data_IF_687658589026
#
_entry.id   IF_687658589026
#
_cell.length_a   1.000
_cell.length_b   1.000
_cell.length_c   1.000
_cell.angle_alpha   90.00
_cell.angle_beta   90.00
_cell.angle_gamma   90.00
#
_symmetry.space_group_name_H-M   'P 1'
#
loop_
_entity.id
_entity.type
_entity.pdbx_description
1 polymer ?
#
# COMPACT_ATOMS: atom_id res chain seq x y z
N UNK A 1 7.93 -22.90 16.37
CA UNK A 1 7.57 -23.13 17.34
C UNK A 1 8.30 -24.53 18.10
N UNK A 2 9.35 -24.71 17.80
CA UNK A 2 9.72 -26.36 18.47
C UNK A 2 10.38 -25.62 19.47
N UNK A 3 11.81 -24.49 19.47
CA UNK A 3 12.90 -24.00 20.77
C UNK A 3 12.05 -23.86 22.38
N UNK A 4 11.26 -23.23 21.81
CA UNK A 4 10.30 -22.78 23.06
C UNK A 4 9.59 -23.89 24.13
N UNK A 5 9.05 -24.48 23.68
CA UNK A 5 8.50 -26.18 24.14
C UNK A 5 9.79 -26.95 24.46
N UNK A 6 10.96 -26.78 24.04
CA UNK A 6 12.19 -27.68 24.50
C UNK A 6 12.69 -26.93 25.43
N UNK A 7 12.66 -25.61 25.68
CA UNK A 7 13.31 -25.05 27.00
C UNK A 7 12.52 -24.85 28.07
N UNK A 8 10.70 -24.87 28.21
CA UNK A 8 10.19 -25.56 29.08
C UNK A 8 9.81 -26.59 29.59
N UNK A 9 10.22 -27.91 28.90
CA UNK A 9 11.11 -29.28 29.55
C UNK A 9 12.31 -29.15 30.39
N UNK A 10 13.13 -27.75 30.54
CA UNK A 10 14.22 -28.41 31.41
C UNK A 10 13.88 -27.45 33.15
N UNK A 11 15.08 -27.93 33.62
CA UNK A 11 14.56 -27.51 34.81
C UNK A 11 14.69 -25.66 35.03
N UNK A 12 14.21 -24.83 36.14
CA UNK A 12 13.90 -23.46 35.86
C UNK A 12 15.25 -22.79 35.91
N UNK A 13 15.99 -23.06 36.85
CA UNK A 13 17.74 -22.53 36.99
C UNK A 13 18.45 -22.95 35.69
N UNK A 14 18.49 -23.62 34.55
CA UNK A 14 18.69 -23.55 32.82
C UNK A 14 17.88 -23.24 32.24
N UNK A 15 16.55 -22.98 32.51
CA UNK A 15 15.62 -21.87 31.97
C UNK A 15 16.08 -20.91 32.01
N UNK A 16 16.70 -20.01 33.32
CA UNK A 16 16.43 -18.76 33.57
C UNK A 16 18.20 -18.77 32.88
N UNK A 17 19.14 -19.33 33.04
CA UNK A 17 20.48 -19.28 32.44
C UNK A 17 20.22 -18.91 30.92
N UNK A 18 19.70 -19.70 29.99
CA UNK A 18 19.70 -19.67 28.66
C UNK A 18 18.81 -18.40 28.42
N UNK A 19 17.45 -17.88 29.18
CA UNK A 19 16.87 -16.67 29.10
C UNK A 19 18.02 -15.34 29.15
N UNK A 20 18.54 -15.73 30.05
CA UNK A 20 19.48 -14.43 30.40
C UNK A 20 20.49 -14.15 29.49
N UNK A 21 21.49 -15.42 29.17
CA UNK A 21 22.10 -15.14 27.75
C UNK A 21 21.58 -14.79 26.28
N UNK A 22 20.22 -15.43 26.07
CA UNK A 22 19.67 -14.88 25.16
C UNK A 22 19.13 -13.41 25.21
N UNK A 23 18.98 -12.39 26.19
CA UNK A 23 18.31 -11.45 26.83
C UNK A 23 19.73 -10.47 26.78
N UNK A 24 21.08 -10.94 27.29
CA UNK A 24 22.29 -10.22 27.41
C UNK A 24 22.65 -10.03 25.25
N UNK A 25 22.20 -11.24 24.74
CA UNK A 25 22.87 -10.99 23.53
C UNK A 25 21.17 -10.49 22.74
N UNK A 26 20.65 -9.98 23.04
CA UNK A 26 19.42 -9.11 22.33
C UNK A 26 19.60 -8.07 22.52
N UNK A 27 20.20 -7.23 23.67
CA UNK A 27 20.58 -6.02 24.70
C UNK A 27 21.88 -5.68 23.55
N UNK A 28 22.53 -6.38 23.32
CA UNK A 28 24.16 -5.82 22.72
C UNK A 28 23.71 -5.89 21.22
N UNK A 29 22.93 -6.59 20.66
CA UNK A 29 22.23 -6.28 19.45
C UNK A 29 21.55 -4.92 19.27
N UNK A 30 21.13 -4.47 20.24
CA UNK A 30 20.02 -3.71 20.58
C UNK A 30 21.03 -2.28 20.95
N UNK A 31 22.20 -2.22 21.10
CA UNK A 31 22.28 -1.43 21.52
C UNK A 31 23.59 -0.90 20.37
N UNK A 32 24.00 -2.30 19.82
CA UNK A 32 24.71 -2.05 18.18
C UNK A 32 23.90 -1.17 16.93
N UNK A 33 22.80 -1.87 17.22
CA UNK A 33 22.06 -1.12 16.27
C UNK A 33 21.55 0.50 16.65
N UNK A 34 21.19 0.49 17.68
CA UNK A 34 20.84 2.51 18.07
C UNK A 34 22.33 3.03 17.88
N UNK A 35 23.53 2.22 18.08
CA UNK A 35 24.77 2.99 18.03
C UNK A 35 24.40 3.25 16.25
N UNK A 36 24.50 2.51 15.81
CA UNK A 36 24.41 2.33 14.16
C UNK A 36 23.54 3.16 13.47
N UNK A 37 22.03 3.91 14.17
CA UNK A 37 21.23 4.08 13.74
C UNK A 37 20.11 3.51 12.98
N UNK A 38 20.09 2.43 13.33
CA UNK A 38 19.37 1.37 12.28
C UNK A 38 18.39 0.81 13.49
N UNK A 39 18.28 0.99 14.80
CA UNK A 39 17.20 0.67 15.53
C UNK A 39 15.98 0.58 15.43
N UNK A 40 14.82 -0.11 14.74
CA UNK A 40 13.59 0.10 14.71
C UNK A 40 12.96 -0.09 16.03
N UNK A 41 12.36 0.79 16.28
CA UNK A 41 11.92 1.14 17.68
C UNK A 41 10.67 0.41 17.83
N UNK A 42 10.47 -0.36 18.31
CA UNK A 42 9.26 -1.34 18.84
C UNK A 42 7.62 -0.26 18.60
N UNK A 43 6.89 -1.03 18.12
CA UNK A 43 5.75 -0.57 18.04
C UNK A 43 5.47 0.56 17.72
N UNK A 44 5.55 1.40 16.06
CA UNK A 44 4.70 2.61 15.60
C UNK A 44 3.56 2.94 15.93
N UNK A 45 2.92 4.04 16.59
CA UNK A 45 2.02 4.62 16.64
C UNK A 45 1.45 5.06 15.48
N UNK A 46 0.57 4.87 14.63
CA UNK A 46 -0.58 5.05 13.52
C UNK A 46 -0.79 6.60 14.08
N UNK A 47 0.02 7.87 13.18
CA UNK A 47 -0.43 9.08 12.94
C UNK A 47 -1.16 9.19 12.02
N UNK A 48 -2.70 9.50 12.51
CA UNK A 48 -3.53 10.08 11.71
C UNK A 48 -4.41 11.34 12.54
N UNK A 49 -5.37 12.14 12.02
CA UNK A 49 -5.98 13.19 12.34
C UNK A 49 -6.89 12.73 12.96
N UNK A 50 -7.73 11.82 12.81
CA UNK A 50 -9.15 11.09 13.26
C UNK A 50 -8.73 9.68 12.81
N UNK A 51 -9.22 8.79 13.55
CA UNK A 51 -9.24 6.99 13.29
C UNK A 51 -10.73 6.69 14.28
N UNK A 52 -11.42 6.33 13.65
CA UNK A 52 -12.58 6.11 13.62
C UNK A 52 -12.92 4.75 13.56
N UNK A 53 -13.42 3.86 14.10
CA UNK A 53 -13.79 2.50 14.12
C UNK A 53 -15.21 2.53 13.33
N UNK A 54 -15.26 1.96 12.20
CA UNK A 54 -15.97 1.96 11.19
C UNK A 54 -17.08 0.12 11.57
N UNK A 55 -16.35 -0.64 11.52
CA UNK A 55 -16.52 -2.42 12.36
C UNK A 55 -15.83 -2.80 12.77
N UNK A 56 -16.36 -4.11 13.77
CA UNK A 56 -15.75 -5.16 14.14
C UNK A 56 -16.54 -6.30 13.87
N UNK A 57 -15.19 -7.55 13.80
CA UNK A 57 -15.29 -9.06 13.95
C UNK A 57 -14.54 -9.81 14.26
N UNK A 58 -15.45 -10.47 15.15
CA UNK A 58 -13.97 -10.96 15.66
C UNK A 58 -14.07 -12.50 15.13
N UNK A 59 -12.34 -13.03 14.62
CA UNK A 59 -11.95 -13.88 14.50
C UNK A 59 -11.08 -15.24 15.12
N UNK A 60 -11.27 -14.77 16.47
CA UNK A 60 -10.98 -16.18 17.17
C UNK A 60 -11.67 -15.72 18.60
N UNK A 61 -11.60 -16.61 19.78
CA UNK A 61 -12.21 -16.78 21.27
C UNK A 61 -11.37 -17.53 21.34
N UNK A 62 -10.06 -16.98 22.64
CA UNK A 62 -9.52 -18.25 23.36
C UNK A 62 -10.36 -19.29 24.16
N UNK A 63 -10.34 -20.08 23.79
CA UNK A 63 -11.04 -21.20 24.51
C UNK A 63 -10.67 -21.14 26.44
N UNK A 64 -9.74 -20.63 26.71
CA UNK A 64 -9.12 -20.67 28.12
C UNK A 64 -9.15 -19.39 28.92
N UNK A 65 -8.47 -18.19 28.29
CA UNK A 65 -8.72 -17.07 28.58
C UNK A 65 -10.17 -16.64 28.53
N UNK A 66 -11.01 -16.51 27.48
CA UNK A 66 -11.96 -16.26 26.80
C UNK A 66 -11.48 -14.73 26.13
N UNK A 67 -10.54 -14.78 25.92
CA UNK A 67 -9.81 -13.43 25.16
C UNK A 67 -9.65 -13.43 23.43
N UNK A 68 -10.53 -12.37 22.97
CA UNK A 68 -10.74 -12.38 21.48
C UNK A 68 -9.56 -11.61 20.89
N UNK A 69 -9.98 -11.95 19.56
CA UNK A 69 -9.06 -11.37 18.44
C UNK A 69 -10.11 -11.08 17.53
N UNK A 70 -10.08 -9.51 16.71
CA UNK A 70 -10.88 -9.10 16.34
C UNK A 70 -10.02 -8.79 14.87
N UNK A 71 -10.93 -8.63 13.85
CA UNK A 71 -10.52 -7.70 13.26
C UNK A 71 -11.63 -6.03 13.14
N UNK A 72 -10.43 -4.86 13.01
CA UNK A 72 -11.14 -3.68 12.45
C UNK A 72 -11.01 -2.72 11.55
N UNK A 73 -12.38 -2.58 11.40
CA UNK A 73 -12.04 -1.76 10.25
C UNK A 73 -12.67 -0.17 10.29
N UNK A 74 -11.10 0.33 10.23
CA UNK A 74 -11.09 1.48 10.98
C UNK A 74 -10.30 2.81 9.38
N UNK A 75 -11.71 3.77 9.80
CA UNK A 75 -11.25 4.65 8.72
C UNK A 75 -10.21 5.99 9.29
N UNK A 76 -9.18 6.28 8.59
CA UNK A 76 -8.30 7.17 8.66
C UNK A 76 -8.25 8.38 8.21
N UNK A 77 -8.54 9.52 8.85
CA UNK A 77 -8.33 11.00 7.83
C UNK A 77 -7.35 11.59 7.68
N UNK A 78 -6.48 11.66 7.21
CA UNK A 78 -5.19 12.35 7.53
C UNK A 78 -4.94 13.54 6.82
N UNK A 79 -4.36 14.70 7.33
CA UNK A 79 -3.94 15.96 6.20
C UNK A 79 -3.22 15.42 5.76
N UNK A 80 -2.97 16.10 4.09
CA UNK A 80 -2.19 16.25 2.98
C UNK A 80 -0.66 16.93 4.11
N UNK A 81 0.48 16.65 3.73
CA UNK A 81 1.50 17.19 3.93
C UNK A 81 2.07 17.33 2.64
N UNK A 82 1.59 18.50 1.91
CA UNK A 82 2.57 18.28 0.36
C UNK A 82 4.05 19.01 1.47
N UNK A 83 4.77 18.80 0.19
CA UNK A 83 6.45 19.33 -0.02
C UNK A 83 6.16 21.19 -0.74
N UNK A 84 6.26 21.75 0.32
CA UNK A 84 6.54 23.18 0.03
C UNK A 84 7.57 23.38 -0.67
N UNK A 85 7.06 24.57 -1.69
CA UNK A 85 7.53 25.25 -3.02
C UNK A 85 8.98 25.84 -2.71
N UNK A 86 9.10 26.18 -1.07
CA UNK A 86 10.85 26.12 -1.00
C UNK A 86 11.97 25.56 -1.24
N UNK A 87 11.50 23.92 -0.42
CA UNK A 87 11.92 22.69 -0.46
C UNK A 87 11.90 21.98 -1.83
N UNK A 88 11.19 22.05 -2.72
CA UNK A 88 11.31 21.54 -3.90
C UNK A 88 11.73 22.23 -4.87
N UNK A 89 11.87 23.37 -4.30
CA UNK A 89 13.04 24.59 -4.98
C UNK A 89 14.51 23.95 -4.94
N UNK A 90 14.88 24.18 -3.44
CA UNK A 90 16.39 23.41 -2.65
C UNK A 90 16.56 22.35 -3.63
N UNK A 91 15.77 21.29 -3.56
CA UNK A 91 15.81 20.00 -4.28
C UNK A 91 16.31 20.13 -6.10
N UNK A 92 15.62 21.35 -6.44
CA UNK A 92 16.24 21.74 -8.11
C UNK A 92 17.83 22.14 -7.66
N UNK A 93 18.26 22.20 -6.66
CA UNK A 93 19.61 22.82 -6.74
C UNK A 93 20.20 21.52 -6.63
N UNK A 94 20.20 20.55 -6.60
CA UNK A 94 21.20 18.78 -6.86
C UNK A 94 21.10 18.80 -7.76
N UNK A 95 22.74 17.99 -8.20
CA UNK A 95 22.90 17.63 -9.44
C UNK A 95 21.65 16.84 -9.89
N UNK A 96 21.38 16.54 -10.87
CA UNK A 96 20.54 15.54 -11.83
C UNK A 96 19.19 15.86 -11.87
N UNK A 97 18.98 16.67 -11.08
CA UNK A 97 17.33 17.33 -10.76
C UNK A 97 16.72 18.23 -12.01
N UNK A 98 15.86 17.54 -12.27
CA UNK A 98 15.01 18.52 -13.57
C UNK A 98 13.30 19.02 -13.45
N UNK A 99 13.25 20.47 -13.36
CA UNK A 99 11.94 20.23 -13.17
C UNK A 99 11.22 20.41 -14.57
N UNK A 100 9.81 19.68 -14.40
CA UNK A 100 8.81 18.99 -15.38
C UNK A 100 7.28 19.40 -14.93
N UNK A 101 7.05 19.69 -16.35
CA UNK A 101 5.26 19.89 -16.11
C UNK A 101 4.70 18.94 -16.61
N UNK A 102 3.50 18.63 -16.42
CA UNK A 102 2.77 17.39 -17.34
C UNK A 102 1.92 18.10 -18.79
N UNK A 103 2.23 18.48 -20.12
CA UNK A 103 1.17 18.93 -20.87
C UNK A 103 -0.29 18.92 -20.90
N UNK A 104 -0.79 17.57 -20.40
CA UNK A 104 -1.88 17.19 -20.41
C UNK A 104 -2.44 17.93 -19.37
N UNK A 105 -2.18 18.17 -18.05
CA UNK A 105 -2.79 17.98 -16.64
C UNK A 105 -2.22 19.61 -16.07
N UNK A 106 -1.32 20.21 -16.52
CA UNK A 106 -0.49 20.99 -16.16
C UNK A 106 0.10 20.93 -14.87
N UNK A 107 -0.06 19.58 -14.06
CA UNK A 107 0.41 19.26 -12.79
C UNK A 107 2.47 19.63 -13.07
N UNK A 108 2.86 19.62 -11.85
CA UNK A 108 4.72 20.03 -11.61
C UNK A 108 5.09 18.22 -11.10
N UNK A 109 6.45 18.09 -11.32
CA UNK A 109 7.26 17.37 -10.92
C UNK A 109 8.54 17.80 -11.25
N UNK A 110 9.46 17.52 -10.03
CA UNK A 110 11.01 17.13 -9.93
C UNK A 110 11.23 16.12 -10.59
N UNK A 111 11.64 15.98 -11.46
CA UNK A 111 12.92 14.67 -12.02
C UNK A 111 13.82 14.31 -11.54
N UNK A 112 14.20 13.59 -10.81
CA UNK A 112 15.81 12.76 -10.44
C UNK A 112 15.86 11.53 -10.72
N UNK A 113 17.13 11.35 -10.88
CA UNK A 113 17.47 9.77 -10.77
C UNK A 113 17.97 9.29 -10.20
N UNK A 114 17.25 7.79 -10.52
CA UNK A 114 17.29 6.75 -9.43
C UNK A 114 18.17 5.05 -10.05
N UNK A 115 18.50 4.63 -8.96
CA UNK A 115 19.16 2.85 -9.17
C UNK A 115 18.29 2.80 -10.71
N UNK A 116 19.44 2.17 -11.70
CA UNK A 116 18.64 0.98 -13.05
C UNK A 116 18.28 -0.11 -12.45
N UNK A 117 17.62 -0.42 -13.34
CA UNK A 117 17.27 -2.21 -12.74
C UNK A 117 17.55 -3.24 -13.85
N UNK A 118 18.45 -4.13 -13.81
CA UNK A 118 18.08 -5.09 -14.98
C UNK A 118 17.30 -5.85 -15.33
N UNK A 119 16.58 -5.76 -16.43
CA UNK A 119 15.07 -6.54 -16.95
C UNK A 119 15.50 -8.33 -16.57
N UNK A 120 14.48 -8.78 -17.22
CA UNK A 120 14.44 -10.59 -17.61
C UNK A 120 15.58 -10.53 -18.52
N UNK A 121 15.51 -9.68 -19.85
CA UNK A 121 16.70 -10.03 -21.09
C UNK A 121 18.11 -9.43 -20.43
N UNK A 122 18.53 -9.20 -19.61
CA UNK A 122 19.97 -8.90 -18.95
C UNK A 122 20.22 -7.00 -19.44
N UNK A 123 19.30 -6.59 -19.72
CA UNK A 123 19.58 -5.12 -20.35
C UNK A 123 19.10 -3.88 -19.01
N UNK A 124 20.22 -3.25 -19.15
CA UNK A 124 19.76 -2.12 -18.20
C UNK A 124 19.03 -0.87 -18.30
N UNK A 125 17.45 -0.94 -17.78
CA UNK A 125 16.50 -0.35 -17.78
C UNK A 125 16.71 1.15 -16.72
N UNK A 126 17.31 2.29 -17.08
CA UNK A 126 17.50 3.60 -16.86
C UNK A 126 16.24 3.81 -16.05
N UNK A 127 16.15 4.34 -14.96
CA UNK A 127 14.72 4.48 -14.21
C UNK A 127 14.72 6.44 -13.62
N UNK A 128 14.00 6.80 -13.46
CA UNK A 128 13.69 8.46 -12.90
C UNK A 128 12.90 8.26 -11.72
N UNK A 129 12.91 9.04 -10.82
CA UNK A 129 12.12 9.39 -9.10
C UNK A 129 10.84 10.69 -10.02
N UNK A 130 10.12 10.72 -10.38
CA UNK A 130 8.99 11.93 -9.90
C UNK A 130 8.43 12.15 -8.57
N UNK A 131 9.11 13.54 -8.08
CA UNK A 131 8.51 13.78 -6.85
C UNK A 131 7.11 14.94 -7.07
N UNK A 132 6.61 14.46 -6.47
CA UNK A 132 5.46 15.60 -6.58
C UNK A 132 4.89 16.23 -5.09
N UNK A 133 3.99 16.82 -4.89
CA UNK A 133 3.69 17.85 -3.65
C UNK A 133 3.32 16.51 -2.74
N UNK A 134 2.85 15.45 -3.02
CA UNK A 134 2.45 14.64 -1.77
C UNK A 134 2.59 13.22 -2.22
N UNK A 135 3.36 12.98 -3.89
CA UNK A 135 3.79 11.36 -3.09
C UNK A 135 5.01 11.74 -4.81
N UNK A 136 6.18 10.36 -4.42
CA UNK A 136 6.82 10.02 -5.00
C UNK A 136 6.54 8.84 -6.07
N UNK A 137 7.01 9.03 -7.47
CA UNK A 137 6.72 7.66 -8.58
C UNK A 137 7.85 7.39 -9.28
N UNK A 138 7.91 5.85 -9.36
CA UNK A 138 9.28 5.67 -10.28
C UNK A 138 8.51 5.42 -11.47
N UNK A 139 9.78 5.51 -12.38
CA UNK A 139 8.94 5.69 -13.96
C UNK A 139 10.57 5.27 -14.77
N UNK A 140 10.27 4.55 -15.72
CA UNK A 140 11.55 4.24 -16.41
C UNK A 140 11.95 5.11 -17.45
N UNK A 141 13.10 5.60 -18.24
CA UNK A 141 13.40 6.56 -19.13
C UNK A 141 12.24 6.10 -20.12
N UNK A 142 12.10 4.97 -21.01
CA UNK A 142 11.38 4.87 -21.93
C UNK A 142 10.02 5.64 -21.57
N UNK A 143 9.07 5.06 -20.70
CA UNK A 143 8.12 5.55 -20.60
C UNK A 143 7.72 7.09 -20.04
N UNK A 144 9.07 7.93 -19.88
CA UNK A 144 8.91 9.38 -19.25
C UNK A 144 8.89 9.41 -20.76
N UNK A 145 10.03 9.41 -22.04
CA UNK A 145 10.00 9.71 -23.00
C UNK A 145 8.78 10.09 -23.79
N UNK A 146 8.20 8.84 -23.56
CA UNK A 146 6.47 8.56 -24.30
C UNK A 146 5.31 9.34 -23.59
N UNK A 147 5.62 9.79 -21.99
CA UNK A 147 4.88 10.59 -21.37
C UNK A 147 4.26 11.64 -21.68
N UNK A 148 3.40 12.51 -21.16
CA UNK A 148 3.32 13.77 -21.26
C UNK A 148 4.11 14.83 -21.00
N UNK A 149 5.11 14.42 -19.59
CA UNK A 149 5.59 14.85 -18.87
C UNK A 149 7.47 15.92 -19.67
N UNK A 150 7.32 16.77 -19.71
CA UNK A 150 8.07 18.22 -20.63
C UNK A 150 9.41 18.53 -19.43
N UNK A 151 10.76 19.03 -19.34
CA UNK A 151 11.05 19.87 -19.09
C UNK A 151 10.82 21.10 -19.20
N UNK A 152 10.42 22.28 -18.01
CA UNK A 152 10.30 23.11 -17.89
C UNK A 152 10.67 24.39 -17.42
N UNK A 153 10.62 25.78 -17.55
CA UNK A 153 11.19 26.17 -17.00
C UNK A 153 10.97 26.17 -15.45
N UNK A 154 11.95 26.97 -14.81
CA UNK A 154 11.66 26.92 -13.07
C UNK A 154 10.44 28.12 -12.57
N UNK A 155 10.29 28.87 -13.72
CA UNK A 155 8.96 30.18 -13.40
C UNK A 155 8.10 28.99 -13.76
N UNK A 156 7.66 28.71 -14.52
CA UNK A 156 6.37 27.42 -14.60
C UNK A 156 6.43 26.43 -13.38
N UNK A 157 7.25 25.58 -13.16
CA UNK A 157 6.94 24.96 -12.61
C UNK A 157 7.10 25.79 -10.99
N UNK A 158 7.42 26.63 -10.67
CA UNK A 158 7.03 27.43 -9.70
C UNK A 158 5.59 27.49 -9.39
N UNK A 159 4.84 28.43 -10.26
CA UNK A 159 3.30 28.45 -10.64
C UNK A 159 2.94 26.94 -10.18
N UNK A 160 2.64 26.06 -10.85
CA UNK A 160 2.04 25.53 -10.96
C UNK A 160 2.41 24.35 -9.66
N UNK A 161 3.83 24.22 -9.43
CA UNK A 161 4.09 23.75 -8.03
C UNK A 161 2.87 24.18 -6.85
N UNK A 162 2.70 25.36 -6.92
CA UNK A 162 2.46 26.40 -5.71
C UNK A 162 0.84 26.17 -5.59
N UNK A 163 0.13 26.48 -6.93
CA UNK A 163 -1.18 25.88 -7.05
C UNK A 163 -1.32 24.63 -6.53
N UNK A 164 -0.47 23.54 -6.75
CA UNK A 164 -0.78 21.78 -6.52
C UNK A 164 -0.59 22.07 -4.80
N UNK A 165 -0.14 22.86 -4.36
CA UNK A 165 0.52 22.72 -2.39
C UNK A 165 -0.68 23.74 -2.17
N UNK A 166 -1.26 24.64 -2.50
CA UNK A 166 -2.62 25.60 -2.21
C UNK A 166 -3.80 24.83 -2.27
N UNK A 167 -3.57 23.75 -2.97
CA UNK A 167 -4.70 22.85 -3.30
C UNK A 167 -5.15 21.95 -2.38
N UNK A 168 -3.79 21.61 -1.94
CA UNK A 168 -3.75 20.29 -0.85
C UNK A 168 -3.64 20.57 0.46
N UNK A 169 -2.55 21.62 0.99
CA UNK A 169 -2.01 22.26 2.51
C UNK A 169 -3.35 21.78 3.73
N UNK A 170 -4.51 22.71 3.58
CA UNK A 170 -5.57 22.21 4.19
C UNK A 170 -6.48 21.41 4.41
N UNK A 171 -6.02 20.29 3.21
CA UNK A 171 -7.63 19.01 3.07
C UNK A 171 -6.77 17.91 3.76
N UNK A 172 -7.43 17.06 3.89
CA UNK A 172 -7.76 15.44 4.50
C UNK A 172 -7.97 14.58 3.61
N UNK A 173 -7.58 13.86 3.82
CA UNK A 173 -7.97 12.59 2.68
C UNK A 173 -8.68 11.25 4.03
N UNK A 174 -9.29 10.35 3.19
CA UNK A 174 -9.70 9.42 4.13
C UNK A 174 -9.33 8.36 3.31
N UNK A 175 -8.42 7.11 4.72
CA UNK A 175 -8.21 6.40 3.97
C UNK A 175 -8.49 4.92 4.73
N UNK A 176 -9.06 3.61 4.58
CA UNK A 176 -9.30 2.63 5.20
C UNK A 176 -8.23 1.76 5.66
N UNK A 177 -8.03 1.49 6.71
CA UNK A 177 -7.38 0.43 7.59
C UNK A 177 -7.88 -0.91 7.98
N UNK A 178 -6.86 -1.71 7.78
CA UNK A 178 -8.13 -3.38 8.65
C UNK A 178 -6.60 -3.71 9.43
N UNK A 179 -6.88 -3.63 11.19
CA UNK A 179 -6.52 -3.60 12.45
C UNK A 179 -6.50 -5.19 12.25
N UNK A 180 -5.77 -6.29 12.89
CA UNK A 180 -5.75 -7.38 13.72
C UNK A 180 -5.45 -6.83 14.73
N UNK A 181 -6.26 -7.52 15.75
CA UNK A 181 -6.29 -6.69 17.38
C UNK A 181 -6.68 -7.70 18.16
N UNK A 182 -5.76 -7.84 19.73
CA UNK A 182 -6.09 -8.96 20.40
C UNK A 182 -5.31 -9.66 20.85
N UNK A 183 -5.26 -11.05 20.72
CA UNK A 183 -3.95 -12.27 20.69
C UNK A 183 -3.72 -12.45 19.56
N UNK A 184 -2.78 -12.31 18.87
CA UNK A 184 -2.37 -12.60 17.68
C UNK A 184 -1.58 -13.75 17.65
N UNK A 185 -0.79 -13.91 18.80
CA UNK A 185 0.06 -15.30 18.27
C UNK A 185 -0.45 -16.69 18.17
N UNK A 186 -1.87 -16.70 18.29
CA UNK A 186 -2.45 -18.03 17.78
C UNK A 186 -2.85 -17.68 15.98
N UNK A 187 -2.91 -16.47 15.86
CA UNK A 187 -3.66 -16.11 14.14
C UNK A 187 -2.30 -15.88 13.17
N UNK A 188 -1.01 -15.88 13.84
CA UNK A 188 0.14 -14.78 13.28
C UNK A 188 0.46 -15.94 12.12
N UNK A 189 0.40 -17.07 11.85
CA UNK A 189 0.68 -17.56 10.83
C UNK A 189 -0.05 -17.71 9.40
N UNK A 190 -1.22 -17.09 9.58
CA UNK A 190 -2.30 -16.23 8.76
C UNK A 190 -1.89 -15.56 8.23
N UNK A 191 -1.32 -14.41 8.76
CA UNK A 191 -1.07 -12.94 8.72
C UNK A 191 -0.12 -13.14 7.33
N UNK A 192 -0.08 -12.02 6.73
CA UNK A 192 0.96 -11.86 5.34
C UNK A 192 2.11 -11.45 5.88
N UNK A 193 3.20 -12.31 5.00
CA UNK A 193 4.61 -12.16 6.00
C UNK A 193 5.18 -10.90 5.65
N UNK A 194 4.78 -9.92 4.47
CA UNK A 194 4.86 -8.29 4.32
C UNK A 194 4.86 -7.97 5.29
N UNK A 195 5.26 -6.66 5.64
CA UNK A 195 5.20 -5.75 6.66
C UNK A 195 5.05 -6.24 8.25
N UNK A 196 5.71 -6.94 8.97
CA UNK A 196 5.57 -7.92 10.15
C UNK A 196 5.27 -7.12 11.60
N UNK A 197 5.21 -5.43 11.34
CA UNK A 197 5.41 -4.54 12.72
C UNK A 197 4.29 -4.45 12.67
N UNK A 198 3.86 -4.80 14.30
CA UNK A 198 2.81 -4.61 15.43
C UNK A 198 2.70 -2.88 15.84
N UNK A 199 1.78 -2.44 15.31
CA UNK A 199 1.43 -1.09 15.64
C UNK A 199 0.32 -0.76 16.81
N UNK A 200 0.53 0.43 17.19
CA UNK A 200 -0.55 0.75 18.36
C UNK A 200 -1.13 2.02 17.57
N UNK A 201 -2.54 1.91 17.64
CA UNK A 201 -3.16 3.07 17.22
C UNK A 201 -4.70 3.20 18.72
N UNK A 202 -4.53 4.67 18.41
CA UNK A 202 -5.32 5.23 19.52
C UNK A 202 -6.65 5.98 18.89
N UNK A 203 -7.69 5.50 18.82
CA UNK A 203 -9.18 6.34 18.30
C UNK A 203 -9.38 7.43 19.12
N UNK A 204 -10.36 8.08 18.52
CA UNK A 204 -10.36 9.61 18.83
C UNK A 204 -11.70 9.49 20.06
N UNK A 205 -12.46 8.16 20.21
CA UNK A 205 -13.05 7.78 21.42
C UNK A 205 -12.17 7.59 22.62
N UNK A 206 -10.82 7.42 22.23
CA UNK A 206 -9.77 7.07 23.15
C UNK A 206 -9.50 5.59 23.55
N UNK A 207 -9.99 4.78 22.68
CA UNK A 207 -10.04 3.28 22.49
C UNK A 207 -8.07 2.73 22.39
N UNK A 208 -7.58 2.27 22.66
CA UNK A 208 -5.92 2.30 22.60
C UNK A 208 -6.13 0.61 22.04
N UNK A 209 -5.71 0.35 20.85
CA UNK A 209 -5.32 -1.33 20.09
C UNK A 209 -3.73 -1.15 20.22
N UNK A 210 -3.35 -2.63 20.00
CA UNK A 210 -1.96 -3.21 19.77
C UNK A 210 -2.44 -4.08 18.35
N UNK A 211 -2.03 -3.97 17.53
CA UNK A 211 -2.19 -4.80 16.40
C UNK A 211 -1.70 -4.89 15.10
N UNK A 212 -1.61 -5.98 14.06
CA UNK A 212 -1.05 -5.57 12.67
C UNK A 212 -2.08 -5.19 11.84
N UNK A 213 -1.88 -4.34 11.31
CA UNK A 213 -2.18 -3.80 9.57
C UNK A 213 -2.22 -4.71 8.68
N UNK A 214 -3.44 -5.45 8.48
CA UNK A 214 -3.61 -6.36 7.36
C UNK A 214 -4.01 -5.32 5.82
N UNK A 215 -3.36 -5.54 4.77
CA UNK A 215 -4.01 -5.29 3.54
C UNK A 215 -5.54 -5.70 3.28
N UNK A 216 -5.95 -4.91 2.66
CA UNK A 216 -7.56 -5.57 2.66
C UNK A 216 -7.57 -6.64 1.55
N UNK A 217 -6.98 -6.76 0.68
CA UNK A 217 -6.84 -7.95 -0.17
C UNK A 217 -6.77 -9.16 0.23
N UNK A 218 -5.73 -9.16 1.49
CA UNK A 218 -5.65 -10.80 2.39
C UNK A 218 -6.31 -10.57 2.99
N UNK A 219 -7.63 -9.96 3.16
CA UNK A 219 -8.83 -10.29 4.61
C UNK A 219 -9.08 -11.35 4.20
N UNK A 220 -9.62 -11.65 2.73
CA UNK A 220 -10.12 -13.11 2.25
C UNK A 220 -9.81 -13.90 2.74
N UNK A 221 -8.65 -13.97 2.39
CA UNK A 221 -7.67 -15.22 2.46
C UNK A 221 -6.97 -15.26 4.37
N UNK A 222 -7.52 -14.25 4.58
CA UNK A 222 -7.05 -14.88 6.31
C UNK A 222 -8.56 -15.04 6.89
N UNK A 223 -9.42 -14.90 6.72
CA UNK A 223 -10.42 -14.79 6.98
C UNK A 223 -11.36 -16.30 6.58
N UNK A 224 -10.83 -16.44 5.19
CA UNK A 224 -11.40 -18.23 4.60
C UNK A 224 -10.06 -19.07 5.58
N UNK A 225 -8.80 -18.97 5.86
CA UNK A 225 -7.90 -19.77 6.93
C UNK A 225 -8.31 -20.16 8.06
N UNK A 226 -8.91 -18.93 8.68
CA UNK A 226 -9.92 -19.01 10.23
C UNK A 226 -10.65 -20.21 10.19
N UNK A 227 -11.10 -20.08 9.13
CA UNK A 227 -12.58 -20.83 8.83
C UNK A 227 -13.84 -19.97 9.00
N UNK A 228 -14.08 -18.82 8.75
CA UNK A 228 -15.05 -17.38 9.28
C UNK A 228 -15.40 -16.82 8.06
N UNK A 229 -16.31 -16.88 7.71
CA UNK A 229 -17.04 -15.82 6.70
C UNK A 229 -16.99 -14.95 7.56
N UNK A 230 -15.80 -13.78 7.68
CA UNK A 230 -16.04 -12.45 8.52
C UNK A 230 -16.88 -11.67 7.43
N UNK A 231 -17.76 -11.88 6.21
CA UNK A 231 -18.48 -10.79 5.28
C UNK A 231 -17.30 -9.75 4.92
N UNK A 232 -16.18 -9.32 5.46
CA UNK A 232 -15.11 -7.95 5.29
C UNK A 232 -14.44 -8.73 3.80
N UNK A 233 -15.34 -8.18 2.05
CA UNK A 233 -15.29 -8.29 1.27
C UNK A 233 -14.83 -6.62 1.20
N UNK A 234 -13.66 -6.28 0.44
CA UNK A 234 -13.15 -5.04 -0.23
C UNK A 234 -14.52 -4.36 -1.31
N UNK A 235 -14.84 -3.25 -0.94
CA UNK A 235 -16.05 -2.73 -1.95
C UNK A 235 -15.40 -2.63 -3.12
N UNK A 236 -15.94 -2.43 -4.30
CA UNK A 236 -15.46 -1.87 -5.85
C UNK A 236 -14.59 -1.10 -5.69
N UNK A 237 -14.78 0.04 -4.75
CA UNK A 237 -14.08 1.17 -5.10
C UNK A 237 -12.78 1.16 -4.44
N UNK A 238 -12.30 0.25 -3.51
CA UNK A 238 -11.37 0.05 -2.86
C UNK A 238 -10.34 -1.37 -3.49
N UNK A 239 -11.10 -1.94 -4.28
CA UNK A 239 -10.30 -2.58 -5.22
C UNK A 239 -9.97 -1.98 -5.82
N UNK A 240 -10.49 -1.08 -7.07
CA UNK A 240 -9.80 0.06 -8.54
C UNK A 240 -8.63 0.48 -7.31
N UNK A 241 -8.77 1.20 -6.49
CA UNK A 241 -7.63 2.34 -5.49
C UNK A 241 -6.70 1.57 -5.36
N UNK A 242 -6.60 0.22 -4.92
CA UNK A 242 -5.57 -0.79 -4.29
C UNK A 242 -5.03 -1.37 -5.57
N UNK A 243 -5.86 -1.71 -6.68
CA UNK A 243 -4.64 -2.35 -7.56
C UNK A 243 -4.50 -1.00 -8.51
N UNK A 244 -4.91 -0.19 -8.80
CA UNK A 244 -4.44 1.08 -9.23
C UNK A 244 -3.20 1.80 -8.57
N UNK A 245 -2.73 1.59 -7.30
CA UNK A 245 -1.64 1.77 -6.37
C UNK A 245 -0.70 1.24 -6.08
N UNK A 246 -1.21 -0.08 -5.65
CA UNK A 246 -0.29 -1.12 -5.99
C UNK A 246 0.42 -2.08 -6.96
N UNK A 247 -0.55 -1.82 -8.54
CA UNK A 247 0.05 -3.12 -9.34
C UNK A 247 -0.67 -4.78 -8.89
N UNK A 248 -1.09 -5.12 -8.13
CA UNK A 248 -1.19 -6.14 -7.57
C UNK A 248 -2.42 -6.30 -8.37
N UNK A 249 -2.64 -8.02 -8.93
CA UNK A 249 -3.44 -8.74 -9.45
C UNK A 249 -4.61 -8.89 -8.33
N UNK A 250 -5.72 -8.28 -8.52
CA UNK A 250 -7.05 -8.43 -7.61
C UNK A 250 -8.54 -9.36 -8.19
N UNK A 251 -8.62 -10.46 -7.52
CA UNK A 251 -9.50 -11.27 -8.36
C UNK A 251 -10.80 -10.33 -7.88
N UNK A 252 -12.16 -10.36 -9.12
CA UNK A 252 -13.41 -9.45 -9.05
C UNK A 252 -14.06 -10.25 -9.71
N UNK A 253 -15.23 -11.35 -9.15
CA UNK A 253 -15.83 -11.94 -9.84
C UNK A 253 -15.39 -13.32 -9.95
N UNK A 254 -15.45 -13.21 -11.38
CA UNK A 254 -14.93 -14.76 -12.06
C UNK A 254 -12.95 -14.04 -12.71
N UNK A 255 -12.73 -12.93 -13.09
CA UNK A 255 -11.74 -12.53 -13.45
C UNK A 255 -11.01 -11.91 -12.55
N UNK A 256 -9.84 -11.18 -13.19
CA UNK A 256 -9.09 -10.86 -12.28
C UNK A 256 -9.03 -9.06 -13.17
N UNK A 257 -8.72 -8.29 -11.87
CA UNK A 257 -8.11 -7.16 -12.41
C UNK A 257 -6.71 -6.96 -12.14
N UNK A 258 -5.60 -6.16 -12.94
CA UNK A 258 -4.63 -5.32 -13.04
C UNK A 258 -4.27 -4.25 -13.18
N UNK A 259 -3.11 -3.48 -12.83
CA UNK A 259 -2.69 -2.32 -13.36
C UNK A 259 -1.75 -2.35 -14.40
N UNK A 260 -1.90 -2.07 -15.90
CA UNK A 260 -1.33 -2.32 -17.20
C UNK A 260 -0.90 -0.22 -17.19
N UNK A 261 0.14 -0.47 -18.02
CA UNK A 261 0.54 0.91 -18.24
C UNK A 261 0.67 0.88 -19.91
N UNK A 262 -0.01 1.46 -20.24
CA UNK A 262 -0.74 1.71 -22.28
C UNK A 262 -0.26 2.99 -22.66
N UNK A 263 -0.33 2.99 -23.48
CA UNK A 263 0.57 4.68 -24.11
C UNK A 263 0.61 5.65 -23.09
N UNK A 264 1.83 5.20 -22.02
CA UNK A 264 2.51 5.76 -21.05
C UNK A 264 1.05 6.46 -19.89
N UNK A 265 -0.06 5.80 -19.71
CA UNK A 265 -1.12 5.50 -18.91
C UNK A 265 -1.08 4.12 -18.04
N UNK A 266 -1.29 4.67 -16.46
CA UNK A 266 -1.49 3.35 -15.85
C UNK A 266 -3.01 3.20 -15.87
N UNK A 267 -3.36 2.30 -16.65
CA UNK A 267 -5.03 1.87 -16.88
C UNK A 267 -5.45 1.02 -15.70
N UNK A 268 -6.58 0.69 -15.28
CA UNK A 268 -7.46 -0.87 -14.72
C UNK A 268 -7.31 -1.58 -16.30
N UNK A 269 -7.01 -2.85 -16.06
CA UNK A 269 -7.12 -3.90 -16.95
C UNK A 269 -7.84 -5.24 -16.31
N UNK A 270 -9.23 -5.47 -17.18
CA UNK A 270 -9.53 -6.69 -16.78
C UNK A 270 -8.99 -7.90 -18.03
N UNK A 271 -8.45 -9.15 -16.72
CA UNK A 271 -7.86 -10.22 -17.71
C UNK A 271 -8.51 -11.67 -17.17
N UNK A 272 -8.05 -12.53 -17.89
CA UNK A 272 -9.18 -13.80 -17.58
C UNK A 272 -10.09 -13.89 -17.77
N UNK A 273 -11.22 -13.04 -18.88
CA UNK A 273 -12.01 -13.27 -19.41
C UNK A 273 -12.40 -14.15 -20.56
N UNK A 274 -13.36 -14.70 -20.87
CA UNK A 274 -13.50 -15.49 -22.40
C UNK A 274 -13.75 -14.43 -23.16
N UNK A 275 -13.21 -14.54 -24.92
CA UNK A 275 -13.57 -13.66 -25.60
C UNK A 275 -15.20 -13.78 -25.93
N UNK A 276 -15.92 -14.41 -25.82
CA UNK A 276 -17.42 -14.61 -25.92
C UNK A 276 -18.43 -13.96 -25.18
N UNK A 277 -17.19 -13.18 -24.17
CA UNK A 277 -18.18 -12.54 -22.94
C UNK A 277 -17.92 -10.74 -23.14
N UNK A 278 -17.62 -11.07 -24.47
CA UNK A 278 -16.55 -9.39 -24.66
C UNK A 278 -17.97 -8.16 -25.12
N UNK A 279 -19.05 -8.62 -25.83
CA UNK A 279 -20.07 -7.73 -25.87
C UNK A 279 -20.74 -7.43 -25.07
N UNK A 280 -20.69 -8.21 -23.53
CA UNK A 280 -21.92 -8.29 -22.71
C UNK A 280 -20.71 -7.40 -21.56
N UNK A 281 -19.62 -7.71 -21.51
CA UNK A 281 -18.67 -6.93 -20.12
C UNK A 281 -18.39 -5.61 -21.33
N UNK A 282 -18.69 -4.98 -22.27
CA UNK A 282 -18.31 -3.46 -22.87
C UNK A 282 -19.70 -2.87 -22.65
N UNK A 283 -21.24 -3.93 -22.90
CA UNK A 283 -22.16 -3.15 -22.23
C UNK A 283 -22.42 -2.61 -20.97
N UNK A 284 -21.46 -3.27 -19.86
CA UNK A 284 -21.18 -3.02 -18.36
C UNK A 284 -20.26 -1.63 -18.27
N UNK A 285 -20.14 -1.22 -19.60
CA UNK A 285 -19.00 -0.01 -19.65
C UNK A 285 -17.56 -0.41 -19.63
N UNK A 286 -17.01 -1.56 -19.70
CA UNK A 286 -15.97 -1.65 -20.30
C UNK A 286 -15.43 -1.13 -21.64
N UNK A 287 -14.04 -0.50 -21.80
CA UNK A 287 -13.67 -0.72 -22.80
C UNK A 287 -12.56 -1.42 -23.71
N UNK A 288 -12.55 -2.10 -24.97
CA UNK A 288 -11.63 -2.41 -25.45
C UNK A 288 -10.45 -1.68 -26.88
N UNK A 289 -9.52 -2.42 -27.02
CA UNK A 289 -8.65 -1.56 -27.81
C UNK A 289 -7.50 -3.36 -27.91
N UNK A 290 -7.34 -2.93 -29.52
CA UNK A 290 -5.80 -3.69 -30.09
C UNK A 290 -5.10 -3.57 -29.57
N UNK A 291 -3.96 -4.37 -28.74
CA UNK A 291 -2.57 -3.90 -28.45
C UNK A 291 -1.72 -4.89 -28.31
N UNK A 292 -0.77 -4.89 -29.40
CA UNK A 292 0.15 -6.51 -29.34
C UNK A 292 -1.03 -7.19 -30.57
N UNK A 293 -1.57 -6.80 -31.18
CA UNK A 293 -2.15 -7.88 -31.74
C UNK A 293 -3.48 -8.67 -30.67
N UNK A 294 -3.60 -8.03 -29.59
CA UNK A 294 -4.65 -8.90 -28.85
C UNK A 294 -5.84 -7.87 -28.15
N UNK A 295 -6.73 -8.55 -28.04
CA UNK A 295 -7.59 -7.53 -27.70
C UNK A 295 -7.95 -7.28 -25.79
N UNK A 296 -7.43 -6.37 -25.74
CA UNK A 296 -7.25 -6.15 -24.42
C UNK A 296 -8.21 -5.25 -23.75
N UNK A 297 -8.84 -5.60 -22.62
CA UNK A 297 -10.46 -4.97 -21.76
C UNK A 297 -10.11 -4.06 -20.63
N UNK A 298 -10.10 -2.95 -20.77
CA UNK A 298 -10.04 -1.57 -19.58
C UNK A 298 -11.15 -1.48 -18.92
N UNK A 299 -11.08 -1.02 -17.89
CA UNK A 299 -12.71 -0.09 -16.66
C UNK A 299 -12.05 1.15 -17.21
N UNK A 300 -12.53 2.01 -17.16
CA UNK A 300 -12.80 3.55 -16.62
C UNK A 300 -12.18 3.47 -15.42
N UNK A 301 -11.32 4.36 -14.89
CA UNK A 301 -11.08 4.87 -13.76
C UNK A 301 -12.24 5.35 -12.76
N UNK A 302 -13.04 6.52 -13.36
CA UNK A 302 -13.80 7.08 -13.30
C UNK A 302 -14.83 6.23 -12.90
N UNK A 303 -15.32 5.20 -13.14
CA UNK A 303 -16.69 4.77 -13.35
C UNK A 303 -16.36 3.16 -12.29
N UNK A 304 -15.12 2.96 -12.37
CA UNK A 304 -14.65 1.81 -11.49
C UNK A 304 -15.27 0.95 -10.51
N UNK A 305 -16.15 1.94 -9.61
CA UNK A 305 -16.81 1.22 -8.35
C UNK A 305 -17.79 0.76 -8.91
N UNK A 306 -18.37 1.40 -9.80
CA UNK A 306 -19.43 0.89 -10.52
C UNK A 306 -19.44 -0.33 -11.03
N UNK A 307 -18.85 -0.25 -12.55
CA UNK A 307 -18.42 -1.46 -13.33
C UNK A 307 -18.16 -2.45 -12.62
N UNK A 308 -16.91 -2.25 -11.71
CA UNK A 308 -16.68 -3.94 -10.66
C UNK A 308 -17.80 -4.02 -10.19
N UNK A 309 -18.70 -3.17 -9.41
CA UNK A 309 -20.26 -3.73 -9.04
C UNK A 309 -20.69 -4.88 -10.15
N UNK A 310 -20.84 -4.20 -10.75
CA UNK A 310 -21.96 -5.16 -11.67
C UNK A 310 -21.51 -6.53 -12.22
N UNK A 311 -19.86 -6.32 -12.58
CA UNK A 311 -18.84 -7.81 -12.53
C UNK A 311 -19.10 -8.76 -12.00
N UNK A 312 -19.04 -8.35 -10.51
CA UNK A 312 -19.13 -9.12 -9.05
C UNK A 312 -20.87 -9.36 -8.91
N UNK A 313 -21.51 -8.97 -9.11
CA UNK A 313 -23.37 -9.23 -9.34
C UNK A 313 -23.67 -10.67 -9.63
#
# INVERSE_FOLDING_TARGET
QRWLNRILALRIAMQNAIFDEYLGLIEARVEAARAAGTLDVGVETIKAERLTILERSVIRTDPVSGAETEILRIEAEERYRPLSLDRAIAMLDGDFTVPMINDKSGKAAIRENTFSLTDEDGEIVHRYELIRPVRTERIRADELAESSWAAASREEFRKAWQAEYDALKDKTRTSTIYLVAGLLLPVWGHLPEDHVQVRRLTTDDGQSFLGRIVPAHELGRLTSALGIDAGITMTPDEVARYVMASGALMPVGTYNLKRSLVMGEHRLELVDWPHTRLAELKAMGLFSEVIAYRTRLFVPVSEAAAILARITA
#
